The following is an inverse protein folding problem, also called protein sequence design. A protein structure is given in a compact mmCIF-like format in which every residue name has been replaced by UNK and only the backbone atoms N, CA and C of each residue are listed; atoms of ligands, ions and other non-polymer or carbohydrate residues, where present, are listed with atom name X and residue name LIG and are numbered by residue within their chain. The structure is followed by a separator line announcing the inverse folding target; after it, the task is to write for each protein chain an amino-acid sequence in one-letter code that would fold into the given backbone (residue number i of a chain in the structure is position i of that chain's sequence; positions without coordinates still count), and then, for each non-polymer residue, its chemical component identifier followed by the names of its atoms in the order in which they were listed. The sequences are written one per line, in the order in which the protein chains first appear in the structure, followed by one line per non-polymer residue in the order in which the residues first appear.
data_IF_652482772140
#
_entry.id   IF_652482772140
#
_cell.length_a   1.000
_cell.length_b   1.000
_cell.length_c   1.000
_cell.angle_alpha   90.00
_cell.angle_beta   90.00
_cell.angle_gamma   90.00
#
_symmetry.space_group_name_H-M   'P 1'
#
loop_
_entity.id
_entity.type
_entity.pdbx_description
1 polymer ?
#
# COMPACT_ATOMS: atom_id res chain seq x y z
N UNK A 1 1.61 4.54 4.71
CA UNK A 1 0.43 4.01 4.59
C UNK A 1 0.77 2.60 4.46
N UNK A 2 1.15 1.63 3.17
CA UNK A 2 1.21 0.20 3.23
C UNK A 2 1.55 -0.60 4.25
N UNK A 3 2.29 -0.19 5.01
CA UNK A 3 2.64 -1.13 6.35
C UNK A 3 1.36 -1.12 7.32
N UNK A 4 0.11 -0.78 7.06
CA UNK A 4 -0.86 -0.45 8.14
C UNK A 4 -2.25 -1.31 7.47
N UNK A 5 -2.01 -1.81 6.49
CA UNK A 5 -2.95 -2.95 6.54
C UNK A 5 -1.87 -4.22 5.40
N UNK A 6 -2.97 -5.64 5.36
CA UNK A 6 -2.56 -6.57 4.64
C UNK A 6 -2.14 -6.36 3.19
N UNK A 7 -2.94 -5.65 2.41
CA UNK A 7 -2.65 -5.47 1.43
C UNK A 7 -1.78 -4.32 0.74
N UNK A 8 -1.69 -3.82 1.76
CA UNK A 8 -0.41 -2.30 1.30
C UNK A 8 0.88 -3.15 1.17
N UNK A 9 1.64 -3.86 1.30
CA UNK A 9 2.44 -4.52 0.98
C UNK A 9 3.03 -6.23 1.10
N UNK A 10 3.47 -6.85 -0.01
CA UNK A 10 3.45 -7.91 -0.09
C UNK A 10 4.26 -8.85 1.21
N UNK A 11 5.22 -8.31 2.10
CA UNK A 11 5.47 -8.64 3.26
C UNK A 11 4.24 -8.85 4.69
N UNK A 12 3.34 -7.98 4.33
CA UNK A 12 2.25 -7.99 5.20
C UNK A 12 1.74 -8.97 4.97
N UNK A 13 1.43 -9.33 4.02
CA UNK A 13 0.96 -10.55 3.36
C UNK A 13 0.95 -11.78 4.10
N UNK A 14 2.19 -11.98 4.01
CA UNK A 14 3.08 -13.29 4.41
C UNK A 14 3.39 -13.26 5.61
N UNK A 15 3.05 -12.26 6.93
CA UNK A 15 3.16 -12.20 8.26
C UNK A 15 2.11 -12.30 8.70
N UNK A 16 0.99 -11.91 7.82
CA UNK A 16 -0.58 -12.43 8.69
C UNK A 16 -1.09 -13.50 8.13
N UNK A 17 -0.50 -14.07 7.06
CA UNK A 17 -0.50 -15.98 6.33
C UNK A 17 0.44 -16.64 8.09
N UNK A 18 1.22 -16.41 7.56
CA UNK A 18 2.42 -16.98 9.04
C UNK A 18 1.70 -16.91 10.44
N UNK A 19 1.24 -15.81 10.73
CA UNK A 19 0.70 -15.45 12.06
C UNK A 19 -0.78 -16.24 12.63
N UNK A 20 -1.47 -15.90 11.01
CA UNK A 20 -2.69 -16.52 11.32
C UNK A 20 -3.89 -15.20 11.22
N UNK A 21 -3.38 -14.06 10.89
CA UNK A 21 -4.16 -13.04 11.41
C UNK A 21 -4.85 -12.71 10.54
N UNK A 22 -6.19 -12.14 10.55
CA UNK A 22 -7.25 -11.57 9.86
C UNK A 22 -7.20 -10.09 9.39
N UNK A 23 -7.52 -9.42 8.76
CA UNK A 23 -7.57 -7.96 7.93
C UNK A 23 -7.55 -6.89 8.80
N UNK A 24 -8.54 -7.03 9.94
CA UNK A 24 -8.65 -6.19 11.33
C UNK A 24 -7.76 -6.72 11.98
N UNK A 25 -7.64 -7.67 12.14
CA UNK A 25 -6.18 -8.06 13.23
C UNK A 25 -5.06 -7.63 13.24
N UNK A 26 -4.99 -7.71 12.05
CA UNK A 26 -2.89 -7.27 11.22
C UNK A 26 -3.37 -5.95 11.44
N UNK A 27 -4.07 -5.26 10.97
CA UNK A 27 -4.45 -3.66 11.04
C UNK A 27 -4.37 -3.21 12.50
N UNK A 28 -5.08 -3.71 13.43
CA UNK A 28 -5.29 -3.73 14.77
C UNK A 28 -4.13 -3.60 16.20
N UNK A 29 -3.12 -4.64 15.24
CA UNK A 29 -1.79 -5.16 16.20
C UNK A 29 -1.02 -4.42 15.03
N UNK A 30 -1.06 -3.70 14.11
CA UNK A 30 -0.27 -2.60 13.25
C UNK A 30 -0.07 -1.37 13.74
N UNK A 31 -1.43 -1.04 14.09
CA UNK A 31 -1.63 0.50 14.32
C UNK A 31 -1.29 0.99 15.31
N UNK A 32 -0.91 0.51 16.86
CA UNK A 32 0.10 1.51 17.50
C UNK A 32 1.23 1.95 17.15
N UNK A 33 2.20 1.26 15.78
CA UNK A 33 3.45 1.29 15.57
C UNK A 33 3.08 2.50 14.73
N UNK A 34 2.27 1.87 13.40
CA UNK A 34 1.89 2.42 12.39
C UNK A 34 1.39 3.99 12.54
N UNK A 35 0.59 4.12 13.32
CA UNK A 35 -0.19 5.14 13.46
C UNK A 35 1.24 6.69 14.31
N UNK A 36 1.81 6.10 14.99
CA UNK A 36 2.41 7.20 15.46
C UNK A 36 3.73 7.86 14.64
N UNK A 37 4.07 6.41 13.67
CA UNK A 37 5.18 6.83 12.55
C UNK A 37 4.40 7.72 11.54
N UNK A 38 3.17 7.51 11.16
CA UNK A 38 2.16 8.64 10.27
C UNK A 38 2.30 9.82 10.78
N UNK A 39 1.77 9.70 12.03
CA UNK A 39 1.59 11.39 12.63
C UNK A 39 3.30 12.12 12.85
N UNK A 40 3.98 11.16 12.95
CA UNK A 40 5.82 11.91 13.19
C UNK A 40 5.79 12.45 12.12
N UNK A 41 5.57 11.21 10.83
CA UNK A 41 5.93 11.87 8.88
C UNK A 41 5.37 13.00 9.19
N UNK A 42 3.56 13.31 9.37
CA UNK A 42 2.90 14.14 8.76
C UNK A 42 3.25 15.37 9.40
N UNK A 43 3.93 15.57 10.73
CA UNK A 43 4.57 16.56 11.88
C UNK A 43 6.29 17.27 10.55
N UNK A 44 6.70 16.02 10.72
CA UNK A 44 7.89 16.53 9.76
C UNK A 44 7.72 17.52 8.53
N UNK A 45 6.26 16.87 7.50
CA UNK A 45 6.44 17.30 6.02
C UNK A 45 5.88 18.76 6.94
N UNK A 46 4.85 19.14 7.72
CA UNK A 46 4.70 20.23 7.80
C UNK A 46 5.52 20.89 8.58
N UNK A 47 6.67 20.88 9.33
CA UNK A 47 7.58 21.41 9.79
C UNK A 47 8.40 22.27 8.96
N UNK A 48 8.81 20.64 8.01
CA UNK A 48 9.70 21.07 6.96
C UNK A 48 9.24 22.36 5.54
N UNK A 49 7.86 22.08 5.19
CA UNK A 49 6.90 23.13 4.89
C UNK A 49 7.33 24.62 5.73
N UNK A 50 7.08 24.75 7.10
CA UNK A 50 6.45 25.89 7.77
C UNK A 50 7.77 26.75 7.76
N UNK A 51 8.85 25.48 7.75
CA UNK A 51 10.57 26.05 8.49
C UNK A 51 10.85 26.85 6.89
N UNK A 52 10.40 26.34 5.68
CA UNK A 52 11.06 26.67 4.14
C UNK A 52 12.65 25.44 4.18
N UNK A 53 13.06 24.30 5.25
CA UNK A 53 14.28 23.34 5.27
C UNK A 53 14.11 22.94 3.88
N UNK A 54 15.58 23.22 3.14
CA UNK A 54 16.37 22.64 1.87
C UNK A 54 15.38 23.04 1.08
N UNK A 55 14.99 24.21 1.24
CA UNK A 55 13.73 24.63 -0.56
C UNK A 55 12.78 23.90 -0.60
N UNK A 56 11.75 23.49 0.63
CA UNK A 56 10.48 23.13 0.65
C UNK A 56 9.62 24.33 0.83
N UNK A 57 8.78 24.20 0.51
CA UNK A 57 7.57 25.37 1.12
C UNK A 57 8.01 26.80 0.21
N UNK A 58 8.63 26.83 -0.78
CA UNK A 58 8.95 27.86 -1.57
C UNK A 58 7.53 27.99 -2.44
N UNK A 59 7.01 29.08 -2.71
CA UNK A 59 5.20 29.01 -3.79
C UNK A 59 6.43 29.18 -4.99
N UNK A 60 5.68 27.76 -6.20
CA UNK A 60 5.67 27.32 -7.30
C UNK A 60 5.99 28.84 -8.26
N UNK A 61 6.56 29.24 -9.16
CA UNK A 61 6.40 29.82 -10.37
C UNK A 61 5.39 30.14 -11.03
N UNK A 62 5.16 31.45 -10.60
CA UNK A 62 3.50 31.78 -11.12
C UNK A 62 3.28 31.47 -12.26
N UNK A 63 4.28 31.00 -13.24
CA UNK A 63 3.51 30.48 -14.52
C UNK A 63 3.51 29.03 -14.65
N UNK A 64 3.73 27.87 -13.75
CA UNK A 64 3.76 26.57 -13.42
C UNK A 64 2.32 26.62 -12.54
N UNK A 65 2.07 27.50 -11.64
CA UNK A 65 0.71 27.86 -11.17
C UNK A 65 -0.42 28.18 -11.93
N UNK A 66 0.02 29.03 -12.41
CA UNK A 66 -1.09 29.52 -13.62
C UNK A 66 -1.09 28.62 -14.20
N UNK A 67 -0.42 27.68 -14.91
CA UNK A 67 -0.64 26.27 -15.77
C UNK A 67 -1.43 25.36 -15.32
N UNK A 68 -1.21 24.75 -13.93
CA UNK A 68 -2.15 23.99 -12.70
C UNK A 68 -3.53 24.53 -13.07
N UNK A 69 -3.69 25.39 -12.62
CA UNK A 69 -4.97 26.32 -12.31
C UNK A 69 -5.82 26.31 -13.42
N UNK A 70 -5.07 26.52 -14.95
CA UNK A 70 -5.50 26.35 -16.16
C UNK A 70 -6.16 24.95 -16.71
N UNK A 71 -5.08 23.84 -16.78
CA UNK A 71 -5.63 22.67 -16.15
C UNK A 71 -6.63 21.97 -15.50
N UNK A 72 -6.49 22.57 -14.51
CA UNK A 72 -7.96 21.83 -13.68
C UNK A 72 -9.02 22.20 -13.54
N UNK A 73 -9.19 23.71 -14.24
CA UNK A 73 -10.24 24.77 -14.78
C UNK A 73 -10.70 23.41 -16.36
N UNK A 74 -9.32 23.63 -17.21
CA UNK A 74 -10.21 22.85 -18.32
C UNK A 74 -10.65 21.49 -18.24
N UNK A 75 -10.33 20.91 -17.50
CA UNK A 75 -10.77 19.25 -16.71
C UNK A 75 -11.83 19.49 -15.89
N UNK A 76 -12.47 20.15 -15.34
CA UNK A 76 -13.29 20.51 -14.40
C UNK A 76 -14.89 21.15 -15.36
N UNK A 77 -14.22 21.93 -16.05
CA UNK A 77 -14.97 22.02 -17.36
C UNK A 77 -15.11 21.18 -18.46
N UNK A 78 -15.00 19.96 -18.70
CA UNK A 78 -14.69 18.56 -19.58
C UNK A 78 -15.48 17.81 -18.53
N UNK A 79 -15.86 17.42 -17.38
CA UNK A 79 -16.57 16.59 -16.81
C UNK A 79 -17.74 16.62 -16.91
N UNK A 80 -18.09 16.12 -17.29
CA UNK A 80 -19.67 15.00 -18.11
C UNK A 80 -20.84 14.91 -16.96
N UNK A 81 -21.73 14.65 -16.83
CA UNK A 81 -22.30 14.08 -16.23
C UNK A 81 -22.01 12.33 -15.57
N UNK A 82 -21.50 11.44 -16.82
CA UNK A 82 -21.47 10.39 -16.90
C UNK A 82 -19.80 10.31 -15.93
N UNK A 83 -18.89 11.22 -16.18
CA UNK A 83 -17.41 11.14 -15.32
C UNK A 83 -17.88 11.46 -13.96
N UNK A 84 -18.81 12.07 -13.65
CA UNK A 84 -19.43 11.83 -12.10
C UNK A 84 -19.95 10.48 -11.66
N UNK A 85 -20.65 9.87 -12.97
CA UNK A 85 -21.10 8.52 -12.39
C UNK A 85 -20.06 7.86 -12.36
N UNK A 86 -18.93 7.80 -13.14
CA UNK A 86 -17.61 7.11 -12.83
C UNK A 86 -17.00 6.97 -11.84
N UNK A 87 -17.17 8.58 -11.16
CA UNK A 87 -16.48 8.68 -9.51
C UNK A 87 -17.14 7.90 -8.31
N UNK A 88 -18.73 7.97 -8.86
CA UNK A 88 -19.28 7.64 -7.94
C UNK A 88 -19.01 6.19 -7.95
N UNK A 89 -19.43 5.40 -9.06
CA UNK A 89 -19.02 3.91 -9.18
C UNK A 89 -17.95 3.72 -8.30
N UNK A 90 -16.56 4.23 -8.66
CA UNK A 90 -15.32 4.17 -8.10
C UNK A 90 -15.48 3.93 -6.68
N UNK A 91 -16.07 4.94 -5.95
CA UNK A 91 -15.93 5.68 -4.33
C UNK A 91 -16.77 4.25 -3.96
N UNK A 92 -18.42 3.76 -4.61
CA UNK A 92 -18.89 2.30 -4.08
C UNK A 92 -18.10 1.42 -3.96
N UNK A 93 -17.09 1.30 -5.28
CA UNK A 93 -16.40 -0.30 -4.96
C UNK A 93 -15.04 -0.28 -4.27
N UNK A 94 -14.68 1.08 -4.12
CA UNK A 94 -13.64 1.09 -3.06
C UNK A 94 -14.34 0.94 -1.18
N UNK A 95 -15.59 1.91 -1.34
CA UNK A 95 -15.81 1.30 -0.26
C UNK A 95 -16.85 -0.30 0.53
N UNK A 96 -17.03 -1.17 -1.51
CA UNK A 96 -17.14 -1.94 -0.83
C UNK A 96 -15.81 -3.15 -1.06
N UNK A 97 -14.63 -2.60 -1.76
CA UNK A 97 -13.25 -3.28 -1.00
C UNK A 97 -13.33 -3.70 0.10
N UNK A 98 -13.42 -2.21 0.72
CA UNK A 98 -13.00 -2.16 2.29
C UNK A 98 -13.76 -3.06 2.95
N UNK A 99 -15.12 -3.12 2.96
CA UNK A 99 -16.00 -3.42 3.72
C UNK A 99 -16.06 -5.56 3.60
N UNK A 100 -15.39 -5.91 2.38
CA UNK A 100 -15.32 -7.04 2.10
C UNK A 100 -14.16 -7.92 2.14
N UNK A 101 -13.24 -6.98 2.75
CA UNK A 101 -11.97 -7.06 3.09
C UNK A 101 -11.79 -7.78 4.62
N UNK A 102 -13.09 -6.13 5.59
CA UNK A 102 -12.98 -6.15 6.58
C UNK A 102 -13.97 -7.45 7.19
N UNK A 103 -14.68 -7.96 6.49
CA UNK A 103 -15.99 -8.96 6.77
C UNK A 103 -15.10 -9.95 6.40
N UNK A 104 -13.97 -10.09 5.94
CA UNK A 104 -13.79 -11.35 5.23
C UNK A 104 -13.92 -12.44 4.27
N UNK A 105 -14.43 -11.69 3.74
CA UNK A 105 -15.77 -12.48 2.48
C UNK A 105 -15.26 -13.50 2.01
N UNK A 106 -13.86 -13.19 1.48
CA UNK A 106 -13.43 -14.15 0.74
C UNK A 106 -11.76 -14.09 0.29
N UNK A 107 -10.76 -14.68 0.01
CA UNK A 107 -8.96 -14.12 -0.08
C UNK A 107 -9.35 -13.20 -0.47
N UNK A 108 -8.11 -12.10 0.07
CA UNK A 108 -8.19 -10.84 -0.83
C UNK A 108 -7.79 -10.97 -2.24
N UNK A 109 -6.96 -11.73 -2.42
CA UNK A 109 -6.80 -11.50 -4.24
C UNK A 109 -7.98 -12.31 -4.95
N UNK A 110 -9.43 -13.12 -4.60
CA UNK A 110 -10.45 -13.15 -4.94
C UNK A 110 -11.05 -11.84 -4.96
N UNK A 111 -11.36 -11.37 -3.81
CA UNK A 111 -11.72 -9.91 -3.69
C UNK A 111 -11.22 -8.77 -4.44
N UNK A 112 -9.72 -8.69 -4.47
CA UNK A 112 -9.26 -7.62 -5.45
C UNK A 112 -9.23 -8.15 -7.13
N UNK A 113 -9.69 -9.08 -7.74
CA UNK A 113 -9.70 -9.79 -8.70
C UNK A 113 -11.30 -9.28 -9.14
N UNK A 114 -12.29 -9.62 -8.07
CA UNK A 114 -13.57 -9.37 -8.36
C UNK A 114 -13.59 -7.96 -8.45
N UNK A 115 -12.62 -6.63 -7.69
CA UNK A 115 -12.86 -5.15 -8.30
C UNK A 115 -12.28 -4.74 -9.29
N UNK A 116 -11.32 -5.84 -9.46
CA UNK A 116 -10.85 -5.32 -11.66
C UNK A 116 -11.80 -5.54 -12.10
N UNK A 117 -12.64 -6.61 -12.03
CA UNK A 117 -13.57 -7.16 -13.00
C UNK A 117 -14.37 -6.14 -13.04
N UNK A 118 -15.07 -5.25 -11.88
CA UNK A 118 -16.00 -4.69 -11.69
C UNK A 118 -15.74 -3.38 -12.17
N UNK A 119 -14.63 -2.76 -11.77
CA UNK A 119 -14.45 -1.28 -12.76
C UNK A 119 -13.93 -1.42 -14.47
N UNK A 120 -13.26 -2.47 -14.52
CA UNK A 120 -13.01 -2.76 -16.02
C UNK A 120 -14.17 -2.78 -16.66
N UNK A 121 -15.23 -3.78 -16.17
CA UNK A 121 -16.64 -3.43 -16.91
C UNK A 121 -17.63 -2.58 -16.59
N UNK A 122 -17.55 -1.58 -15.60
CA UNK A 122 -18.25 -0.37 -15.69
C UNK A 122 -17.85 0.73 -16.40
N UNK A 123 -16.07 0.79 -16.83
CA UNK A 123 -15.50 1.61 -17.42
C UNK A 123 -15.12 1.31 -18.95
N UNK A 124 -16.26 0.45 -19.25
CA UNK A 124 -16.07 -0.34 -20.46
C UNK A 124 -14.58 -0.42 -21.16
N UNK A 125 -13.71 -0.84 -20.21
CA UNK A 125 -12.30 -1.16 -20.83
C UNK A 125 -12.21 -2.91 -20.80
N UNK A 126 -12.71 -3.25 -22.35
CA UNK A 126 -12.83 -4.36 -22.71
C UNK A 126 -11.91 -4.95 -23.62
N UNK A 127 -10.95 -4.05 -24.19
CA UNK A 127 -10.46 -4.41 -25.33
C UNK A 127 -9.08 -5.00 -24.53
N UNK A 128 -8.98 -6.31 -25.41
CA UNK A 128 -7.92 -7.23 -25.13
C UNK A 128 -6.70 -6.41 -25.35
N UNK A 129 -6.11 -5.34 -25.62
CA UNK A 129 -4.94 -4.63 -26.06
C UNK A 129 -4.61 -3.68 -24.66
N UNK A 130 -6.06 -2.89 -24.11
CA UNK A 130 -5.63 -2.47 -23.12
C UNK A 130 -5.66 -3.19 -21.77
N UNK A 131 -5.95 -4.27 -21.42
CA UNK A 131 -5.58 -5.44 -20.63
C UNK A 131 -4.39 -6.12 -20.92
N UNK A 132 -4.34 -6.38 -21.89
CA UNK A 132 -2.75 -6.95 -22.25
C UNK A 132 -1.67 -5.88 -22.05
N UNK A 133 -1.63 -4.63 -22.13
CA UNK A 133 -0.54 -3.88 -21.85
C UNK A 133 -0.67 -3.83 -20.34
N UNK A 134 -1.81 -3.65 -19.33
CA UNK A 134 -1.94 -3.46 -17.78
C UNK A 134 -1.13 -4.87 -16.85
N UNK A 135 -1.02 -5.92 -18.49
CA UNK A 135 -0.39 -7.26 -17.40
C UNK A 135 1.16 -7.10 -18.09
N UNK A 136 1.50 -6.51 -19.28
CA UNK A 136 2.47 -6.36 -19.84
C UNK A 136 3.58 -6.01 -18.19
N UNK A 137 2.85 -4.64 -17.86
CA UNK A 137 3.72 -3.55 -16.98
C UNK A 137 3.16 -4.40 -15.79
N UNK A 138 2.57 -5.44 -15.33
CA UNK A 138 2.62 -6.23 -13.97
C UNK A 138 3.32 -6.97 -14.06
N UNK A 139 3.75 -7.39 -15.21
CA UNK A 139 4.53 -9.05 -14.84
C UNK A 139 5.93 -8.59 -14.61
N UNK A 140 6.96 -7.74 -14.84
CA UNK A 140 7.72 -8.07 -14.11
C UNK A 140 7.64 -7.79 -12.17
N UNK A 141 7.09 -7.14 -11.61
CA UNK A 141 7.15 -6.53 -10.58
C UNK A 141 6.03 -8.15 -10.02
N UNK A 142 5.44 -8.82 -10.46
CA UNK A 142 4.84 -10.31 -10.15
C UNK A 142 5.63 -11.46 -10.09
N UNK A 143 6.72 -11.01 -10.74
CA UNK A 143 7.77 -11.93 -10.99
C UNK A 143 8.56 -12.15 -10.67
N UNK A 144 9.09 -10.98 -9.81
CA UNK A 144 10.04 -10.05 -8.66
C UNK A 144 9.18 -11.02 -7.28
N UNK A 145 7.83 -10.73 -7.32
CA UNK A 145 6.95 -11.32 -6.04
C UNK A 145 7.21 -12.69 -5.96
N UNK A 146 6.92 -13.47 -7.18
CA UNK A 146 7.68 -15.06 -7.25
C UNK A 146 8.39 -15.34 -6.80
N UNK A 147 9.70 -14.94 -6.98
CA UNK A 147 11.14 -14.99 -6.86
C UNK A 147 11.83 -14.79 -5.07
N UNK A 148 10.78 -13.76 -4.72
CA UNK A 148 11.07 -13.00 -3.81
C UNK A 148 10.43 -13.98 -2.42
N UNK A 149 9.33 -14.78 -2.91
CA UNK A 149 8.32 -15.69 -1.59
C UNK A 149 9.18 -16.79 -2.18
N UNK A 150 9.67 -16.95 -3.03
CA UNK A 150 10.06 -18.82 -3.14
C UNK A 150 11.29 -18.46 -2.68
N UNK A 151 12.29 -17.27 -2.67
CA UNK A 151 13.25 -17.35 -1.77
C UNK A 151 13.12 -17.21 -0.08
N UNK A 152 12.52 -16.64 0.25
CA UNK A 152 11.85 -16.50 2.11
C UNK A 152 11.25 -17.96 1.95
N UNK A 153 10.60 -18.78 1.48
CA UNK A 153 9.87 -20.18 1.87
C UNK A 153 11.18 -21.34 1.43
N UNK A 154 12.04 -21.04 0.91
CA UNK A 154 13.29 -21.82 0.90
C UNK A 154 14.04 -21.52 2.73
N UNK A 155 14.36 -20.30 2.65
CA UNK A 155 14.72 -19.67 3.98
C UNK A 155 14.03 -19.94 5.13
N UNK A 156 12.64 -20.32 4.98
CA UNK A 156 11.90 -20.50 6.43
C UNK A 156 12.36 -22.17 6.31
N UNK A 157 11.82 -22.90 5.22
CA UNK A 157 12.24 -24.05 5.06
C UNK A 157 13.19 -24.52 5.81
N UNK A 158 14.63 -24.42 5.50
CA UNK A 158 16.08 -24.08 5.92
C UNK A 158 16.36 -23.89 7.22
N UNK A 159 15.35 -23.24 7.74
CA UNK A 159 15.15 -22.56 9.08
C UNK A 159 16.62 -21.72 9.32
N UNK A 160 16.97 -21.06 8.31
CA UNK A 160 18.25 -19.73 8.51
C UNK A 160 18.23 -19.35 9.37
N UNK A 161 17.37 -18.87 9.55
CA UNK A 161 17.48 -17.88 10.60
C UNK A 161 17.04 -17.92 12.11
N UNK A 162 16.28 -18.91 12.51
CA UNK A 162 16.13 -19.91 13.91
C UNK A 162 17.79 -19.39 14.84
N UNK A 163 18.72 -19.72 14.58
CA UNK A 163 19.28 -19.61 15.68
C UNK A 163 19.86 -18.29 15.89
N UNK A 164 19.66 -17.03 15.33
CA UNK A 164 19.42 -16.05 15.34
C UNK A 164 18.39 -15.77 16.00
N UNK A 165 17.34 -15.39 15.63
CA UNK A 165 15.80 -15.16 16.38
C UNK A 165 16.43 -16.34 17.87
N UNK A 166 16.52 -17.09 17.95
CA UNK A 166 16.54 -17.76 19.40
C UNK A 166 17.75 -17.24 20.31
N UNK A 167 18.84 -16.78 19.90
CA UNK A 167 19.63 -16.08 20.21
C UNK A 167 19.32 -14.71 20.74
N UNK A 168 18.33 -13.97 19.76
CA UNK A 168 17.44 -12.29 20.34
C UNK A 168 16.89 -13.13 21.50
N UNK A 169 16.01 -14.01 21.31
CA UNK A 169 14.72 -14.50 22.01
C UNK A 169 15.49 -14.78 23.41
N UNK A 170 16.36 -15.25 23.15
CA UNK A 170 17.39 -15.70 24.82
C UNK A 170 17.85 -14.28 25.49
N UNK A 171 17.96 -13.00 24.83
CA UNK A 171 18.58 -11.76 25.56
C UNK A 171 17.68 -11.36 26.67
N UNK A 172 17.79 -10.84 27.51
CA UNK A 172 16.85 -9.47 28.30
C UNK A 172 16.11 -8.85 27.44
N UNK A 173 14.94 -8.56 27.92
CA UNK A 173 13.73 -7.78 27.16
C UNK A 173 14.24 -6.28 26.90
N UNK A 174 15.42 -5.82 27.93
CA UNK A 174 16.21 -4.68 27.60
C UNK A 174 16.94 -4.57 26.69
N UNK A 175 17.54 -5.66 26.45
CA UNK A 175 18.86 -5.60 24.83
C UNK A 175 18.04 -6.57 23.68
N UNK A 176 17.03 -6.89 23.43
CA UNK A 176 16.45 -6.78 22.37
C UNK A 176 15.74 -5.88 21.24
N UNK A 177 15.71 -4.56 22.04
CA UNK A 177 14.91 -3.53 20.83
C UNK A 177 16.81 -3.41 20.38
N UNK A 178 18.07 -3.13 20.57
CA UNK A 178 19.20 -2.45 20.57
C UNK A 178 19.72 -3.89 19.36
N UNK A 179 19.46 -5.01 19.65
CA UNK A 179 19.84 -5.80 18.75
C UNK A 179 18.53 -6.23 17.58
N UNK A 180 17.91 -5.10 17.71
CA UNK A 180 16.63 -6.02 16.48
C UNK A 180 16.99 -4.48 15.20
N UNK A 181 17.23 -2.91 16.20
CA UNK A 181 17.53 -2.08 15.35
C UNK A 181 19.33 -2.20 14.43
N UNK A 182 20.20 -2.94 15.27
CA UNK A 182 21.08 -3.55 14.42
C UNK A 182 21.00 -4.06 13.36
N UNK A 183 20.12 -5.10 13.78
CA UNK A 183 19.77 -6.22 12.76
C UNK A 183 19.27 -5.41 11.23
N UNK A 184 18.45 -4.25 11.60
CA UNK A 184 17.63 -3.49 10.38
C UNK A 184 18.02 -2.58 9.80
N UNK A 185 19.55 -1.93 10.56
CA UNK A 185 20.21 -0.80 9.86
C UNK A 185 21.21 -1.33 8.88
#
# INVERSE_FOLDING_TARGET
GGVCTIVGEPQNLLIANVAGWEFIEFMMKMAPITVPVFIAGMITCFAIEKFHICGFGNPLPLRIKNMFHEYNEYEISQRTDESKLEIYIEILVGIFLMIALALHLAAVGIIGLGVIILLTSFKGITHEHDLGDAFKEALPFTALLVVFFGVVSVIADQQLFTPIISYVLAQEASNQAPIFFVANG
#
